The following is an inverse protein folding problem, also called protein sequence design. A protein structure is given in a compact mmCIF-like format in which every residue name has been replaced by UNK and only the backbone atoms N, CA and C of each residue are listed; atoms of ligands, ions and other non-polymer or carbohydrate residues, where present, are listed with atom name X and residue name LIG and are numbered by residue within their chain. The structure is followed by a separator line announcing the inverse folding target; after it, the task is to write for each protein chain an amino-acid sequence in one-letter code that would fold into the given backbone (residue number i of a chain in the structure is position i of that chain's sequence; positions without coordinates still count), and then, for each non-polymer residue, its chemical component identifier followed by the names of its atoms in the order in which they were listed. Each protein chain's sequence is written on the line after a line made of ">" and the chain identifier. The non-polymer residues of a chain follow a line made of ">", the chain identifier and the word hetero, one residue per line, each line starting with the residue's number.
data_IF_313715479212
#
_entry.id   IF_313715479212
#
_cell.length_a   1.000
_cell.length_b   1.000
_cell.length_c   1.000
_cell.angle_alpha   90.00
_cell.angle_beta   90.00
_cell.angle_gamma   90.00
#
_symmetry.space_group_name_H-M   'P 1'
#
loop_
_entity.id
_entity.type
_entity.pdbx_description
1 polymer ?
#
# COMPACT_ATOMS: atom_id res chain seq x y z
N UNK A 1 -22.08 -13.22 0.10
CA UNK A 1 -21.90 -13.18 1.87
C UNK A 1 -20.68 -12.52 2.29
N UNK A 2 -20.42 -12.06 3.12
CA UNK A 2 -19.84 -12.53 4.67
C UNK A 2 -18.30 -11.51 4.33
N UNK A 3 -17.41 -10.81 4.96
CA UNK A 3 -16.52 -10.17 5.26
C UNK A 3 -16.51 -9.36 5.89
N UNK A 4 -16.99 -8.64 7.21
CA UNK A 4 -16.47 -7.82 7.90
C UNK A 4 -14.73 -7.82 8.05
N UNK A 5 -14.75 -6.49 8.42
CA UNK A 5 -13.52 -6.18 8.69
C UNK A 5 -12.48 -7.14 9.58
N UNK A 6 -12.29 -8.44 9.19
CA UNK A 6 -10.99 -9.05 9.93
C UNK A 6 -10.61 -8.17 10.38
N UNK A 7 -10.21 -7.75 11.46
CA UNK A 7 -8.64 -7.21 12.33
C UNK A 7 -7.86 -8.84 12.11
N UNK A 8 -7.06 -8.83 10.94
CA UNK A 8 -6.76 -10.08 10.75
C UNK A 8 -5.15 -10.32 11.40
N UNK A 9 -4.81 -9.75 12.85
CA UNK A 9 -3.70 -9.58 13.58
C UNK A 9 -2.56 -9.37 12.79
N UNK A 10 -1.28 -9.10 13.05
CA UNK A 10 -0.07 -8.72 12.62
C UNK A 10 -0.03 -9.90 11.31
N UNK A 11 0.69 -9.62 9.70
CA UNK A 11 0.84 -10.69 8.99
C UNK A 11 1.92 -10.93 9.44
N UNK A 12 1.56 -12.72 8.85
CA UNK A 12 2.66 -13.75 8.75
C UNK A 12 3.91 -13.48 8.57
N UNK A 13 4.26 -12.82 7.64
CA UNK A 13 4.98 -11.68 6.62
C UNK A 13 4.87 -10.62 5.98
N UNK A 14 5.88 -9.75 5.73
CA UNK A 14 5.14 -8.58 5.04
C UNK A 14 7.11 -8.67 3.87
N UNK A 15 6.53 -8.30 2.68
CA UNK A 15 7.68 -7.62 2.14
C UNK A 15 7.43 -5.97 1.73
N UNK A 16 9.02 -5.80 0.79
CA UNK A 16 8.97 -4.37 0.78
C UNK A 16 8.05 -3.92 -0.24
N UNK A 17 7.40 -2.77 -0.13
CA UNK A 17 6.69 -2.37 -1.42
C UNK A 17 6.90 -1.20 -2.23
N UNK A 18 7.48 -0.48 -1.30
CA UNK A 18 8.21 1.27 -2.12
C UNK A 18 8.99 1.49 -1.00
N UNK A 19 9.38 2.99 -1.05
CA UNK A 19 10.50 3.40 -0.44
C UNK A 19 9.56 4.93 -0.16
N UNK A 20 9.62 5.86 1.00
CA UNK A 20 9.05 6.76 1.10
C UNK A 20 9.53 8.51 0.51
N UNK A 21 9.09 8.67 -0.14
CA UNK A 21 9.77 10.25 -0.99
C UNK A 21 9.83 11.28 -0.22
N UNK A 22 8.21 11.60 0.51
CA UNK A 22 7.96 13.12 1.47
C UNK A 22 6.81 12.90 1.71
N UNK A 23 6.68 13.72 2.65
CA UNK A 23 5.59 14.39 3.28
C UNK A 23 4.41 14.93 2.63
N UNK A 24 2.59 14.73 2.74
CA UNK A 24 2.35 15.88 1.51
C UNK A 24 1.00 16.02 2.97
N UNK A 25 0.50 16.66 3.15
CA UNK A 25 -0.46 16.98 3.92
C UNK A 25 -1.02 16.06 5.00
N UNK A 26 0.19 16.07 5.72
CA UNK A 26 0.54 14.40 6.52
C UNK A 26 0.13 13.06 6.30
N UNK A 27 0.18 13.01 5.44
CA UNK A 27 0.47 11.53 4.48
C UNK A 27 1.99 11.28 4.22
N UNK A 28 2.16 9.89 3.89
CA UNK A 28 2.87 9.51 3.59
C UNK A 28 3.35 9.51 1.91
N UNK A 29 4.22 10.08 1.32
CA UNK A 29 4.18 9.45 -0.53
C UNK A 29 5.52 8.71 -0.23
N UNK A 30 4.69 7.72 -0.94
CA UNK A 30 5.56 5.98 -1.09
C UNK A 30 5.67 5.97 -2.97
N UNK A 31 7.15 5.92 -3.27
CA UNK A 31 7.35 5.62 -4.33
C UNK A 31 7.38 4.01 -4.54
N UNK A 32 6.84 2.94 -5.37
CA UNK A 32 6.50 1.92 -5.57
C UNK A 32 7.73 0.91 -5.94
N UNK A 33 7.67 -0.33 -5.34
CA UNK A 33 9.04 -0.96 -5.77
C UNK A 33 8.94 -2.14 -6.58
N UNK A 34 7.44 -2.28 -6.57
CA UNK A 34 6.78 -3.76 -7.20
C UNK A 34 6.47 -3.39 -8.33
N UNK A 35 6.08 -4.47 -9.36
CA UNK A 35 5.34 -4.90 -10.35
C UNK A 35 4.04 -5.26 -10.03
N UNK A 36 3.83 -5.26 -8.75
CA UNK A 36 2.15 -5.24 -8.37
C UNK A 36 1.45 -4.10 -7.74
N UNK A 37 0.34 -4.04 -7.75
CA UNK A 37 -0.24 -3.01 -7.04
C UNK A 37 -1.07 -3.02 -5.82
N UNK A 38 -0.77 -2.26 -4.64
CA UNK A 38 -1.32 -2.78 -3.65
C UNK A 38 -3.02 -2.30 -3.44
N UNK A 39 -3.59 -2.97 -3.29
CA UNK A 39 -5.13 -2.52 -2.69
C UNK A 39 -5.54 -1.21 -1.83
N UNK A 40 -6.38 -0.85 -2.27
CA UNK A 40 -6.92 0.62 -1.43
C UNK A 40 -7.33 -0.25 -0.15
N UNK A 41 -7.05 1.13 0.80
CA UNK A 41 -6.94 0.82 2.77
C UNK A 41 -5.92 -0.53 2.84
N UNK A 42 -5.12 -1.15 1.94
CA UNK A 42 -4.17 -2.04 2.51
C UNK A 42 -3.33 -1.32 3.67
N UNK A 43 -3.29 -1.86 4.69
CA UNK A 43 -2.41 -1.93 5.82
C UNK A 43 -0.59 -1.83 5.73
N UNK A 44 -0.27 -0.95 5.73
CA UNK A 44 1.05 -0.23 5.36
C UNK A 44 1.95 -0.19 6.56
N UNK A 45 3.32 -1.20 6.51
CA UNK A 45 4.06 -1.80 8.09
C UNK A 45 5.24 -1.10 8.18
N UNK A 46 6.74 -1.28 9.33
CA UNK A 46 7.70 -1.57 9.00
C UNK A 46 7.91 -2.67 8.70
N UNK A 47 9.09 -3.26 8.74
CA UNK A 47 10.02 -4.39 8.78
C UNK A 47 9.63 -5.12 9.62
N UNK A 48 9.19 -4.47 10.87
CA UNK A 48 9.19 -5.29 12.24
C UNK A 48 7.70 -5.31 12.18
N UNK A 49 6.60 -5.17 11.01
CA UNK A 49 5.42 -5.53 11.11
C UNK A 49 4.61 -4.56 12.15
N UNK A 50 5.46 -3.44 12.67
CA UNK A 50 4.60 -2.27 12.71
C UNK A 50 3.63 -1.54 12.14
N UNK A 51 1.99 -1.78 12.09
CA UNK A 51 1.62 -0.77 11.54
C UNK A 51 1.28 0.81 11.75
N UNK A 52 1.76 1.48 10.13
CA UNK A 52 1.97 2.94 10.62
C UNK A 52 1.19 3.64 9.49
N UNK A 53 0.47 2.90 8.53
CA UNK A 53 -0.93 3.37 8.40
C UNK A 53 -1.60 2.48 7.07
N UNK A 54 -2.20 2.90 6.59
CA UNK A 54 -3.04 2.45 5.44
C UNK A 54 -2.58 3.30 3.58
N UNK A 55 -2.96 2.38 2.84
CA UNK A 55 -3.23 3.13 1.18
C UNK A 55 -4.38 3.89 1.27
N UNK A 56 -4.00 4.65 0.29
CA UNK A 56 -4.88 5.79 0.18
C UNK A 56 -5.09 6.87 -0.74
N UNK A 57 -4.17 6.82 -1.86
CA UNK A 57 -4.47 7.38 -3.08
C UNK A 57 -3.15 6.17 -3.89
N UNK A 58 -3.82 5.75 -5.35
CA UNK A 58 -2.29 5.07 -5.86
C UNK A 58 -2.50 6.52 -7.29
N UNK A 59 -1.22 6.94 -7.25
CA UNK A 59 -1.15 7.75 -8.99
C UNK A 59 0.15 7.55 -9.52
N UNK A 60 0.53 8.56 -10.61
CA UNK A 60 1.59 8.15 -11.61
C UNK A 60 1.00 6.91 -12.55
N UNK A 61 2.38 6.97 -13.16
CA UNK A 61 2.13 6.10 -14.50
C UNK A 61 2.42 4.50 -13.84
N UNK A 62 2.30 3.70 -14.91
CA UNK A 62 1.57 2.13 -14.12
C UNK A 62 2.52 1.32 -14.00
N UNK A 63 4.04 1.69 -14.73
CA UNK A 63 5.45 1.12 -14.19
C UNK A 63 6.41 2.22 -12.90
N UNK A 64 5.97 2.88 -13.14
CA UNK A 64 6.89 3.80 -12.02
C UNK A 64 5.47 4.71 -10.76
N UNK A 65 4.86 3.68 -10.30
CA UNK A 65 3.58 4.48 -9.83
C UNK A 65 3.94 4.85 -8.46
N UNK A 66 3.35 5.89 -7.49
CA UNK A 66 2.91 6.05 -6.12
C UNK A 66 2.15 5.88 -5.51
N UNK A 67 2.38 5.57 -4.30
CA UNK A 67 0.70 5.78 -3.56
C UNK A 67 1.05 6.79 -2.10
N UNK A 68 -0.29 7.10 -1.63
CA UNK A 68 -0.22 8.08 -0.48
C UNK A 68 -0.51 6.92 0.55
N UNK A 69 0.11 7.58 2.24
CA UNK A 69 -0.47 6.52 2.61
C UNK A 69 -0.72 7.23 4.33
N UNK A 70 -2.23 6.80 4.56
CA UNK A 70 -2.74 7.86 5.76
C UNK A 70 -2.28 6.88 6.71
N UNK A 71 -1.43 7.76 7.55
CA UNK A 71 -1.10 7.16 8.50
C UNK A 71 -1.91 7.07 9.73
N UNK A 72 -1.71 6.52 10.59
CA UNK A 72 -2.45 6.15 11.86
C UNK A 72 -1.87 7.03 13.22
N UNK A 73 -2.96 7.21 13.97
CA UNK A 73 -2.57 7.91 15.35
C UNK A 73 -1.33 7.82 15.80
N UNK A 74 -0.74 8.70 16.10
CA UNK A 74 0.85 8.69 16.75
C UNK A 74 1.79 8.65 15.66
N UNK A 75 1.84 8.33 14.54
CA UNK A 75 2.46 8.08 13.26
C UNK A 75 2.73 9.10 12.65
N UNK A 76 4.06 10.27 12.80
CA UNK A 76 3.95 11.56 11.83
C UNK A 76 4.93 11.33 10.45
N UNK A 77 4.18 11.65 9.24
CA UNK A 77 5.05 11.46 8.31
C UNK A 77 6.14 12.36 7.81
N UNK A 78 5.85 13.19 8.57
CA UNK A 78 7.19 14.16 8.42
C UNK A 78 8.57 13.32 9.17
N UNK A 79 8.32 12.47 10.15
CA UNK A 79 9.34 11.46 10.88
C UNK A 79 10.08 11.04 10.23
N UNK A 80 9.39 10.22 8.90
CA UNK A 80 10.25 9.26 7.97
C UNK A 80 11.20 10.07 7.24
N UNK A 81 12.52 9.22 6.82
CA UNK A 81 13.75 10.24 5.81
C UNK A 81 13.45 9.48 4.47
N UNK A 82 13.64 10.37 3.21
CA UNK A 82 14.02 9.75 2.17
C UNK A 82 14.41 8.55 1.99
N UNK A 83 13.77 7.53 1.12
CA UNK A 83 14.49 6.10 0.70
C UNK A 83 14.14 5.24 1.81
N UNK A 84 13.31 5.60 3.50
CA UNK A 84 12.59 4.90 4.35
C UNK A 84 12.11 3.75 4.02
N UNK A 85 11.98 2.04 3.79
CA UNK A 85 11.39 1.79 3.51
C UNK A 85 9.90 1.28 4.27
N UNK A 86 8.86 1.14 3.45
CA UNK A 86 7.79 0.40 3.83
C UNK A 86 7.37 -0.99 3.35
N UNK A 87 6.43 -1.77 4.17
CA UNK A 87 6.11 -3.15 3.78
C UNK A 87 4.88 -3.58 3.83
N UNK A 88 4.29 -4.17 3.36
CA UNK A 88 2.62 -4.49 2.89
C UNK A 88 2.81 -6.65 3.03
N UNK A 89 1.78 -6.80 3.13
CA UNK A 89 1.49 -8.15 3.27
C UNK A 89 1.21 -8.36 1.74
N UNK A 90 1.93 -9.99 1.38
CA UNK A 90 1.95 -10.04 -0.05
C UNK A 90 -0.25 -9.97 -0.88
N UNK A 91 -0.44 -10.80 0.10
CA UNK A 91 -2.18 -11.11 0.10
C UNK A 91 -2.50 -9.60 0.03
N UNK A 92 -2.16 -8.83 -0.13
CA UNK A 92 -2.88 -7.38 -0.52
C UNK A 92 -2.19 -6.53 -1.56
N UNK A 93 -1.89 -7.70 -2.45
CA UNK A 93 -1.38 -6.96 -3.96
C UNK A 93 -2.01 -7.58 -5.03
N UNK A 94 -2.35 -6.63 -6.03
CA UNK A 94 -2.86 -7.03 -7.18
C UNK A 94 -1.68 -7.04 -8.49
N UNK A 95 -2.05 -7.91 -9.09
CA UNK A 95 -1.42 -7.99 -10.62
C UNK A 95 -1.84 -6.94 -11.23
N UNK A 96 -0.56 -6.48 -12.22
CA UNK A 96 -1.15 -5.36 -12.63
C UNK A 96 -1.33 -5.16 -13.84
N UNK A 97 -1.89 -6.29 -14.59
CA UNK A 97 -2.21 -6.86 -15.50
C UNK A 97 -4.11 -6.62 -15.27
N UNK A 98 -4.84 -6.32 -14.26
CA UNK A 98 -5.82 -5.93 -13.73
C UNK A 98 -5.96 -4.32 -14.14
N UNK A 99 -4.65 -3.77 -14.41
CA UNK A 99 -4.66 -1.97 -14.92
C UNK A 99 -4.62 -2.21 -16.13
N UNK A 100 -4.05 -3.27 -17.03
CA UNK A 100 -3.04 -2.63 -18.33
C UNK A 100 -4.19 -3.40 -19.54
N UNK A 101 -4.63 -4.36 -19.20
CA UNK A 101 -5.84 -5.41 -19.78
C UNK A 101 -6.86 -5.27 -19.73
N UNK A 102 -7.23 -4.34 -20.59
CA UNK A 102 -9.11 -4.54 -20.30
C UNK A 102 -9.59 -5.66 -21.06
N UNK A 103 -9.57 -7.26 -19.85
CA UNK A 103 -10.52 -8.19 -20.16
C UNK A 103 -11.39 -7.87 -19.95
N UNK A 104 -12.33 -8.66 -20.78
CA UNK A 104 -14.17 -8.59 -21.19
C UNK A 104 -14.74 -7.95 -19.01
N UNK A 105 -15.09 -7.12 -18.88
CA UNK A 105 -15.83 -6.97 -17.67
C UNK A 105 -16.85 -7.82 -17.34
N UNK A 106 -16.21 -8.75 -16.46
CA UNK A 106 -16.53 -10.16 -15.94
C UNK A 106 -17.15 -9.70 -14.88
N UNK A 107 -19.18 -9.54 -15.39
CA UNK A 107 -19.58 -9.10 -14.30
C UNK A 107 -20.16 -10.40 -12.97
N UNK A 108 -19.38 -9.99 -11.89
CA UNK A 108 -19.32 -10.65 -10.73
C UNK A 108 -20.43 -10.39 -10.07
N UNK A 109 -21.68 -10.64 -9.20
CA UNK A 109 -22.71 -9.88 -8.44
C UNK A 109 -23.96 -8.79 -9.14
#
# INVERSE_FOLDING_TARGET
>A
GFGGARDEGPPDTVIEVGTYVNACEGEMVIKASLDKVPYFNAPIYLENKTQIGKVEEIMGPIHSYMFSVKTEGGVVATSFKKDDKVYINPMKLLPLERFTNPGPSGGGG
#
